data_IF_937975287271
#
_entry.id   IF_937975287271
#
_cell.length_a   1.000
_cell.length_b   1.000
_cell.length_c   1.000
_cell.angle_alpha   90.00
_cell.angle_beta   90.00
_cell.angle_gamma   90.00
#
_symmetry.space_group_name_H-M   'P 1'
#
loop_
_entity.id
_entity.type
_entity.pdbx_description
1 polymer ?
#
# COMPACT_ATOMS: atom_id res chain seq x y z
N UNK A 1 6.75 17.48 -17.25
CA UNK A 1 6.28 16.58 -16.56
C UNK A 1 6.50 15.61 -17.37
N UNK A 2 6.74 14.17 -16.89
CA UNK A 2 6.98 12.69 -17.73
C UNK A 2 7.72 11.96 -17.25
N UNK A 3 9.22 12.45 -16.32
CA UNK A 3 10.01 11.13 -15.55
C UNK A 3 9.07 11.09 -13.86
N UNK A 4 8.65 11.47 -13.54
CA UNK A 4 8.35 11.15 -12.08
C UNK A 4 6.71 9.70 -12.59
N UNK A 5 5.91 10.29 -13.41
CA UNK A 5 4.75 9.57 -14.22
C UNK A 5 5.60 8.12 -14.39
N UNK A 6 6.18 8.41 -14.99
CA UNK A 6 7.23 6.98 -15.64
C UNK A 6 7.76 6.44 -14.66
N UNK A 7 8.11 6.78 -13.75
CA UNK A 7 9.20 6.12 -12.12
C UNK A 7 7.97 5.65 -11.66
N UNK A 8 6.93 6.26 -11.36
CA UNK A 8 5.54 5.73 -10.57
C UNK A 8 5.33 4.73 -11.67
N UNK A 9 5.04 4.37 -12.51
CA UNK A 9 4.46 3.46 -13.56
C UNK A 9 5.40 1.83 -13.67
N UNK A 10 6.53 2.50 -14.01
CA UNK A 10 7.67 1.63 -13.68
C UNK A 10 7.88 0.86 -12.34
N UNK A 11 7.67 1.50 -11.53
CA UNK A 11 7.76 0.99 -10.04
C UNK A 11 5.93 0.02 -9.76
N UNK A 12 5.02 0.34 -10.24
CA UNK A 12 3.79 -0.63 -10.04
C UNK A 12 4.35 -1.47 -11.27
N UNK A 13 4.64 -1.46 -12.30
CA UNK A 13 5.36 -2.52 -12.98
C UNK A 13 6.15 -3.66 -12.68
N UNK A 14 7.47 -3.35 -11.74
CA UNK A 14 8.59 -4.01 -11.24
C UNK A 14 7.87 -4.20 -9.88
N UNK A 15 6.70 -3.75 -9.53
CA UNK A 15 6.47 -4.63 -8.12
C UNK A 15 5.45 -5.81 -8.74
N UNK A 16 4.88 -5.27 -9.18
CA UNK A 16 3.71 -6.57 -9.68
C UNK A 16 4.27 -7.74 -10.92
N UNK A 17 5.73 -7.37 -11.31
CA UNK A 17 6.59 -8.63 -12.10
C UNK A 17 6.86 -8.92 -10.59
N UNK A 18 7.65 -8.34 -10.22
CA UNK A 18 8.51 -9.20 -8.69
C UNK A 18 7.17 -10.11 -7.91
N UNK A 19 6.31 -9.95 -7.58
CA UNK A 19 5.63 -10.15 -7.00
C UNK A 19 4.93 -11.41 -7.22
N UNK A 20 4.91 -11.58 -8.81
CA UNK A 20 4.35 -12.63 -9.93
C UNK A 20 5.44 -13.54 -9.65
N UNK A 21 6.47 -13.17 -9.44
CA UNK A 21 7.94 -14.11 -9.74
C UNK A 21 8.07 -15.25 -8.38
N UNK A 22 7.64 -14.82 -7.35
CA UNK A 22 7.92 -14.82 -6.03
C UNK A 22 6.86 -15.57 -5.75
N UNK A 23 5.80 -15.79 -6.28
CA UNK A 23 4.08 -16.42 -6.34
C UNK A 23 4.32 -17.27 -7.40
N UNK A 24 4.27 -18.71 -6.41
CA UNK A 24 3.76 -19.87 -7.07
C UNK A 24 1.94 -19.96 -6.57
N UNK A 25 1.86 -19.79 -7.33
CA UNK A 25 0.05 -20.08 -6.65
C UNK A 25 -0.64 -21.29 -6.31
N UNK A 26 0.26 -22.21 -6.42
CA UNK A 26 -0.35 -23.55 -6.40
C UNK A 26 0.72 -23.99 -4.84
N UNK A 27 1.57 -23.34 -4.32
CA UNK A 27 2.21 -24.04 -3.50
C UNK A 27 2.49 -22.94 -2.14
N UNK A 28 1.92 -21.92 -2.45
CA UNK A 28 1.56 -20.95 -1.16
C UNK A 28 0.55 -21.42 0.15
N UNK A 29 1.70 -22.15 1.18
CA UNK A 29 0.72 -22.28 2.46
C UNK A 29 0.44 -20.92 2.92
N UNK A 30 -0.70 -21.62 3.04
CA UNK A 30 -2.11 -20.49 4.18
C UNK A 30 -1.23 -19.48 5.13
N UNK A 31 -0.66 -20.34 5.69
CA UNK A 31 -0.08 -19.53 7.05
C UNK A 31 1.25 -18.57 6.49
N UNK A 32 1.98 -18.98 5.28
CA UNK A 32 2.67 -18.07 4.91
C UNK A 32 2.50 -16.70 4.14
N UNK A 33 0.81 -16.67 3.51
CA UNK A 33 0.45 -15.50 2.66
C UNK A 33 -0.13 -15.13 4.08
N UNK A 34 -0.64 -15.26 5.39
CA UNK A 34 -1.35 -14.37 6.42
C UNK A 34 -0.01 -14.02 6.98
N UNK A 35 1.33 -14.33 7.04
CA UNK A 35 2.37 -13.39 7.73
C UNK A 35 2.48 -12.71 6.33
N UNK A 36 2.62 -12.66 5.58
CA UNK A 36 2.92 -11.97 4.34
C UNK A 36 2.06 -10.74 4.08
N UNK A 37 0.70 -11.04 4.44
CA UNK A 37 -0.28 -9.89 4.67
C UNK A 37 0.19 -9.04 5.58
N UNK A 38 0.50 -8.81 6.78
CA UNK A 38 1.04 -8.23 7.92
C UNK A 38 2.16 -8.00 7.75
N UNK A 39 3.35 -7.97 7.30
CA UNK A 39 4.25 -7.30 6.48
C UNK A 39 3.91 -6.41 5.24
N UNK A 40 3.09 -6.67 4.46
CA UNK A 40 3.02 -5.96 3.54
C UNK A 40 2.20 -4.56 4.61
N UNK A 41 1.36 -4.87 5.32
CA UNK A 41 0.30 -4.07 6.24
C UNK A 41 1.50 -2.81 6.95
N UNK A 42 2.24 -3.04 7.65
CA UNK A 42 3.48 -2.52 7.99
C UNK A 42 4.04 -1.49 7.10
N UNK A 43 4.34 -2.29 5.97
CA UNK A 43 5.42 -1.37 4.85
C UNK A 43 4.67 0.02 4.17
N UNK A 44 3.17 -0.41 4.09
CA UNK A 44 2.07 0.55 4.12
C UNK A 44 2.06 1.46 4.95
N UNK A 45 2.04 0.92 6.03
CA UNK A 45 1.98 2.22 7.66
C UNK A 45 3.46 3.27 7.18
N UNK A 46 4.15 2.49 7.14
CA UNK A 46 5.45 2.78 6.97
C UNK A 46 5.45 4.08 6.07
N UNK A 47 5.13 3.63 4.47
CA UNK A 47 4.96 4.62 3.48
C UNK A 47 4.62 5.51 3.36
N UNK A 48 2.97 5.39 3.90
CA UNK A 48 1.72 6.65 4.56
C UNK A 48 2.68 7.81 5.18
N UNK A 49 3.34 7.14 6.38
CA UNK A 49 4.45 8.31 7.24
C UNK A 49 5.58 9.25 6.36
N UNK A 50 5.82 7.94 5.28
CA UNK A 50 6.78 8.95 4.27
C UNK A 50 6.50 9.93 3.57
N UNK A 51 4.66 9.36 3.04
CA UNK A 51 4.01 10.79 2.19
C UNK A 51 3.92 11.66 3.16
N UNK A 52 3.51 11.47 4.02
CA UNK A 52 2.81 12.91 5.17
C UNK A 52 4.26 13.86 4.72
N UNK A 53 5.40 13.23 5.33
CA UNK A 53 7.13 14.19 5.14
C UNK A 53 7.10 14.68 3.49
N UNK A 54 6.37 13.94 2.71
CA UNK A 54 6.85 14.46 1.08
C UNK A 54 5.78 15.82 1.04
N UNK A 55 4.56 15.53 1.19
CA UNK A 55 3.48 16.48 1.39
C UNK A 55 4.17 17.64 1.94
N UNK A 56 4.94 17.65 3.20
CA UNK A 56 5.14 18.52 4.45
C UNK A 56 6.63 19.07 3.41
N UNK A 57 7.09 18.73 2.91
CA UNK A 57 8.21 18.82 2.18
C UNK A 57 8.01 20.19 0.89
N UNK A 58 7.13 19.40 0.41
CA UNK A 58 6.17 20.28 -0.58
C UNK A 58 5.54 21.54 -0.25
N UNK A 59 5.19 21.52 1.13
CA UNK A 59 4.54 22.93 1.52
C UNK A 59 5.72 23.98 2.08
N UNK A 60 6.84 23.20 2.67
CA UNK A 60 8.31 23.94 2.73
C UNK A 60 8.60 24.42 1.36
N UNK A 61 8.94 24.01 0.33
CA UNK A 61 9.48 24.05 -1.18
C UNK A 61 8.44 25.03 -1.48
N UNK A 62 7.07 25.35 -1.03
CA UNK A 62 6.22 26.34 -1.59
C UNK A 62 6.24 27.81 -0.96
N UNK A 63 6.24 27.68 0.64
CA UNK A 63 6.63 28.69 1.45
C UNK A 63 7.84 29.39 1.27
N UNK A 64 9.07 28.50 1.00
CA UNK A 64 10.60 29.10 0.79
C UNK A 64 10.54 30.00 -0.92
N UNK A 65 9.51 29.61 -1.72
CA UNK A 65 9.35 29.92 -3.30
C UNK A 65 9.29 31.33 -3.33
N UNK A 66 8.23 31.57 -1.86
CA UNK A 66 7.90 33.09 -1.81
C UNK A 66 9.34 34.84 -1.49
N UNK A 67 10.76 33.80 -1.15
CA UNK A 67 11.63 34.77 -1.03
C UNK A 67 12.57 34.77 -2.18
N UNK A 68 12.58 34.63 -2.86
CA UNK A 68 13.16 34.48 -4.27
C UNK A 68 12.26 34.58 -5.44
N UNK A 69 12.49 35.49 -6.59
CA UNK A 69 11.76 35.95 -7.92
C UNK A 69 12.21 35.18 -8.85
N UNK A 70 13.51 34.84 -9.02
CA UNK A 70 14.20 34.11 -10.00
C UNK A 70 13.51 32.55 -10.08
N UNK A 71 13.49 32.17 -9.24
CA UNK A 71 13.03 30.69 -8.97
C UNK A 71 11.51 30.22 -8.07
N UNK A 72 10.64 31.39 -8.00
CA UNK A 72 9.08 31.38 -7.62
C UNK A 72 8.94 30.48 -8.36
N UNK A 73 8.70 30.28 -9.56
CA UNK A 73 7.63 29.29 -10.60
C UNK A 73 7.62 27.41 -10.65
N UNK A 74 9.66 27.53 -10.15
CA UNK A 74 10.11 26.30 -9.97
C UNK A 74 9.92 25.66 -8.80
N UNK A 75 10.09 26.54 -7.94
CA UNK A 75 9.88 26.15 -6.33
C UNK A 75 8.14 25.64 -6.27
N UNK A 76 7.36 26.67 -6.56
CA UNK A 76 6.07 26.13 -6.63
C UNK A 76 5.49 25.27 -7.18
N UNK A 77 6.00 25.14 -8.55
CA UNK A 77 5.77 23.98 -9.37
C UNK A 77 6.14 22.72 -8.95
N UNK A 78 7.60 22.40 -8.29
CA UNK A 78 7.60 21.34 -7.54
C UNK A 78 6.98 21.14 -5.94
N UNK A 79 6.82 21.93 -5.83
CA UNK A 79 5.98 21.89 -4.54
C UNK A 79 4.74 21.33 -4.52
N UNK A 80 4.13 22.55 -5.50
CA UNK A 80 2.43 21.69 -5.83
C UNK A 80 2.62 19.98 -6.53
N UNK A 81 3.73 19.77 -7.11
CA UNK A 81 4.02 18.46 -7.65
C UNK A 81 4.46 17.20 -6.58
N UNK A 82 4.81 17.97 -5.27
CA UNK A 82 5.20 16.84 -4.17
C UNK A 82 4.00 16.73 -3.36
N UNK A 83 3.12 17.67 -3.42
CA UNK A 83 1.77 17.93 -2.69
C UNK A 83 0.90 16.98 -3.58
N UNK A 84 0.28 16.74 -4.48
CA UNK A 84 -0.26 16.11 -5.23
C UNK A 84 0.24 14.98 -5.51
N UNK A 85 1.43 14.56 -5.41
CA UNK A 85 1.84 12.98 -5.89
C UNK A 85 2.16 12.41 -4.14
N UNK A 86 2.62 12.75 -3.32
CA UNK A 86 2.52 12.34 -1.98
C UNK A 86 1.02 12.16 -1.11
N UNK A 87 0.52 12.80 -1.58
CA UNK A 87 -1.18 12.60 -1.15
C UNK A 87 -1.65 12.00 -2.09
N UNK A 88 -1.77 11.50 -3.67
CA UNK A 88 -2.10 10.38 -3.86
C UNK A 88 -1.68 8.82 -3.30
N UNK A 89 -0.30 9.03 -3.47
CA UNK A 89 0.44 7.67 -2.49
C UNK A 89 0.07 7.25 -1.06
N UNK A 90 -0.57 8.67 -0.53
CA UNK A 90 -1.06 8.54 0.55
C UNK A 90 -2.43 7.86 0.77
N UNK A 91 -3.37 8.63 0.32
CA UNK A 91 -4.70 7.90 -0.09
C UNK A 91 -4.53 6.72 -0.47
N UNK A 92 -3.65 6.54 -1.53
CA UNK A 92 -3.73 4.83 -1.99
C UNK A 92 -3.14 3.68 -1.08
N UNK A 93 -2.59 4.24 -0.77
CA UNK A 93 -1.75 3.13 0.87
C UNK A 93 -2.52 3.15 1.75
N UNK A 94 -3.62 3.91 1.91
CA UNK A 94 -4.49 3.77 3.00
C UNK A 94 -5.38 2.60 2.74
N UNK A 95 -6.23 3.39 1.07
CA UNK A 95 -7.34 2.53 0.69
C UNK A 95 -6.58 0.88 0.65
N UNK A 96 -5.38 0.68 0.74
CA UNK A 96 -4.81 -0.73 0.40
C UNK A 96 -4.44 -1.32 1.48
N UNK A 97 -4.10 -0.86 2.57
CA UNK A 97 -4.36 -0.96 3.74
C UNK A 97 -5.52 -1.24 4.50
N UNK A 98 -6.28 -0.30 4.23
CA UNK A 98 -7.99 -0.94 4.69
C UNK A 98 -8.34 -2.31 3.99
N UNK A 99 -8.04 -2.17 2.28
CA UNK A 99 -8.58 -3.70 2.04
C UNK A 99 -7.86 -4.81 2.80
N UNK A 100 -6.88 -4.99 2.90
CA UNK A 100 -5.59 -6.01 3.52
C UNK A 100 -6.79 -6.20 4.53
N UNK A 101 -6.39 -5.25 5.44
CA UNK A 101 -6.52 -5.46 6.66
C UNK A 101 -8.42 -6.24 7.30
N UNK A 102 -9.54 -5.51 6.16
CA UNK A 102 -11.05 -5.93 6.17
C UNK A 102 -10.14 -7.38 5.60
N UNK A 103 -9.88 -7.69 5.16
CA UNK A 103 -9.54 -9.19 4.35
C UNK A 103 -9.32 -9.77 5.41
N UNK A 104 -7.86 -9.49 6.52
CA UNK A 104 -7.33 -10.15 7.18
C UNK A 104 -8.63 -10.42 8.40
N UNK A 105 -8.87 -9.35 8.74
CA UNK A 105 -10.60 -9.33 9.60
C UNK A 105 -11.76 -10.32 9.47
N UNK A 106 -12.06 -10.22 8.30
CA UNK A 106 -13.16 -11.20 7.85
C UNK A 106 -12.14 -13.08 7.72
N UNK A 107 -11.38 -13.00 7.46
CA UNK A 107 -10.24 -14.43 7.34
C UNK A 107 -10.77 -14.86 9.05
N UNK A 108 -9.76 -14.18 10.15
CA UNK A 108 -9.67 -14.34 11.43
C UNK A 108 -11.43 -14.52 11.96
N UNK A 109 -12.27 -14.11 11.45
CA UNK A 109 -13.64 -14.25 12.06
C UNK A 109 -14.39 -15.55 11.59
N UNK A 110 -13.65 -16.03 9.65
CA UNK A 110 -14.06 -17.46 9.33
C UNK A 110 -13.46 -18.76 10.11
N UNK A 111 -11.98 -18.34 10.47
CA UNK A 111 -11.60 -19.46 11.73
C UNK A 111 -12.34 -19.30 12.85
N UNK A 112 -12.62 -18.50 13.60
CA UNK A 112 -13.27 -18.46 14.97
C UNK A 112 -14.57 -19.17 14.47
N UNK A 113 -15.35 -18.61 13.90
CA UNK A 113 -16.58 -19.13 13.63
C UNK A 113 -16.78 -20.77 13.78
N UNK A 114 -15.54 -21.30 12.64
CA UNK A 114 -15.49 -22.62 12.04
C UNK A 114 -15.08 -23.77 13.47
N UNK A 115 -13.96 -22.80 14.46
CA UNK A 115 -13.52 -23.40 15.28
C UNK A 115 -14.66 -23.36 16.52
N UNK A 116 -15.96 -22.58 16.61
CA UNK A 116 -16.86 -22.27 17.37
C UNK A 116 -18.04 -23.42 17.24
N UNK A 117 -18.14 -23.92 15.75
CA UNK A 117 -19.14 -24.60 15.61
C UNK A 117 -18.07 -25.70 15.66
N UNK A 118 -17.18 -26.48 15.74
CA UNK A 118 -16.60 -27.43 15.91
C UNK A 118 -16.67 -27.92 16.87
N UNK A 119 -17.40 -27.59 18.13
CA UNK A 119 -17.88 -28.56 19.30
C UNK A 119 -18.55 -29.13 19.13
N UNK A 120 -19.25 -29.13 17.91
CA UNK A 120 -20.68 -30.23 17.19
C UNK A 120 -20.53 -30.63 16.06
N UNK A 121 -19.36 -31.50 15.54
CA UNK A 121 -18.99 -32.83 14.73
C UNK A 121 -18.46 -32.20 13.57
N UNK A 122 -17.21 -33.21 13.47
CA UNK A 122 -16.74 -33.61 12.05
C UNK A 122 -17.00 -34.14 11.42
N UNK A 123 -17.36 -33.01 10.36
CA UNK A 123 -17.71 -33.50 9.00
C UNK A 123 -17.38 -33.55 7.33
N UNK A 124 -16.41 -34.22 7.20
CA UNK A 124 -15.10 -33.97 5.82
C UNK A 124 -16.55 -34.65 4.36
N UNK A 125 -16.88 -33.30 3.97
CA UNK A 125 -17.74 -33.70 3.37
C UNK A 125 -16.93 -33.27 1.62
N UNK A 126 -16.20 -34.58 1.38
CA UNK A 126 -15.91 -34.13 -0.29
C UNK A 126 -16.63 -34.74 -1.40
N UNK A 127 -17.15 -33.78 -2.06
CA UNK A 127 -17.86 -33.73 -3.52
C UNK A 127 -17.07 -33.90 -4.40
N UNK A 128 -16.64 -34.61 -5.65
CA UNK A 128 -16.24 -35.57 -6.62
C UNK A 128 -17.46 -34.33 -7.63
#
# INVERSE_FOLDING_TARGET
MNVFWNAVNLGIAGLAIHNNMQIDPLTLAFEEALAEARNIEKILLINSGLDVGYIGVGFLLKHLASGSDKRMNLMTGYGNSLILQGSFLLVFDLILYGVLHAQHMNFVEGISLSMGDSYLGFGWNYRF
#
